data_IF_392453059642
#
_entry.id   IF_392453059642
#
_cell.length_a   1.000
_cell.length_b   1.000
_cell.length_c   1.000
_cell.angle_alpha   90.00
_cell.angle_beta   90.00
_cell.angle_gamma   90.00
#
_symmetry.space_group_name_H-M   'P 1'
#
loop_
_entity.id
_entity.type
_entity.pdbx_description
1 polymer ?
#
# COMPACT_ATOMS: atom_id res chain seq x y z
N UNK A 1 3.43 27.05 17.05
CA UNK A 1 1.70 27.09 17.08
C UNK A 1 1.92 27.30 15.38
N UNK A 2 1.76 26.37 14.01
CA UNK A 2 1.34 26.11 13.44
C UNK A 2 -0.28 26.40 13.05
N UNK A 3 -0.49 27.63 12.90
CA UNK A 3 -2.03 28.09 12.34
C UNK A 3 -2.36 27.03 11.37
N UNK A 4 -3.52 26.85 11.59
CA UNK A 4 -3.99 25.57 10.82
C UNK A 4 -4.66 26.75 9.64
N UNK A 5 -4.23 27.67 9.02
CA UNK A 5 -5.12 28.24 8.00
C UNK A 5 -5.29 26.96 6.88
N UNK A 6 -5.03 25.57 6.65
CA UNK A 6 -5.16 24.68 5.56
C UNK A 6 -6.18 23.92 6.25
N UNK A 7 -7.01 24.13 6.91
CA UNK A 7 -8.09 22.90 7.59
C UNK A 7 -9.52 23.31 7.38
N UNK A 8 -10.11 22.82 6.59
CA UNK A 8 -11.88 22.89 6.54
C UNK A 8 -12.36 21.59 5.65
N UNK A 9 -14.36 22.04 6.19
CA UNK A 9 -15.01 20.98 5.52
C UNK A 9 -14.38 20.60 4.12
N UNK A 10 -14.32 19.68 3.66
CA UNK A 10 -14.15 19.76 1.75
C UNK A 10 -15.32 19.68 1.52
N UNK A 11 -15.81 20.11 0.26
CA UNK A 11 -16.99 20.23 -0.35
C UNK A 11 -16.51 20.49 -2.03
N UNK A 12 -16.91 20.03 -2.80
CA UNK A 12 -17.23 20.17 -3.93
C UNK A 12 -16.44 21.41 -4.81
N UNK A 13 -16.92 22.89 -4.19
CA UNK A 13 -17.30 23.97 -4.93
C UNK A 13 -16.35 24.59 -4.22
N UNK A 14 -15.79 24.15 -3.19
CA UNK A 14 -14.21 24.82 -2.10
C UNK A 14 -12.84 24.12 -3.03
N UNK A 15 -13.09 22.60 -3.15
CA UNK A 15 -11.93 22.18 -3.98
C UNK A 15 -11.60 22.05 -5.22
N UNK A 16 -12.69 22.50 -5.81
CA UNK A 16 -12.39 23.54 -7.27
C UNK A 16 -11.98 25.12 -7.23
N UNK A 17 -12.72 25.79 -6.12
CA UNK A 17 -12.34 27.39 -6.09
C UNK A 17 -10.58 27.48 -5.41
N UNK A 18 -10.01 26.15 -5.14
CA UNK A 18 -8.25 26.04 -4.73
C UNK A 18 -7.32 26.12 -5.90
N UNK A 19 -6.77 27.43 -5.91
CA UNK A 19 -5.63 27.81 -7.01
C UNK A 19 -4.22 26.65 -6.47
N UNK A 20 -3.98 26.23 -7.48
CA UNK A 20 -2.36 25.80 -7.79
C UNK A 20 -1.55 26.77 -6.87
N UNK A 21 -0.38 26.09 -5.88
CA UNK A 21 0.54 26.90 -6.01
C UNK A 21 1.37 27.08 -6.93
N UNK A 22 2.18 28.35 -6.80
CA UNK A 22 3.24 28.56 -7.50
C UNK A 22 4.25 27.75 -7.79
N UNK A 23 4.68 27.20 -6.85
CA UNK A 23 5.79 26.24 -6.93
C UNK A 23 5.55 24.90 -5.31
N UNK A 24 5.92 23.66 -6.12
CA UNK A 24 6.17 22.64 -4.53
C UNK A 24 4.27 22.47 -4.67
N UNK A 25 4.27 22.08 -3.24
CA UNK A 25 2.89 21.49 -3.23
C UNK A 25 2.02 22.02 -1.56
N UNK A 26 0.59 22.25 -1.99
CA UNK A 26 -0.28 22.46 -0.75
C UNK A 26 -0.78 21.61 -0.14
N UNK A 27 -0.96 21.68 0.81
CA UNK A 27 -1.77 20.19 1.75
C UNK A 27 -2.77 20.68 2.93
N UNK A 28 -4.05 20.50 2.31
CA UNK A 28 -5.07 20.88 3.28
C UNK A 28 -6.11 20.03 3.42
N UNK A 29 -6.41 20.09 5.29
CA UNK A 29 -6.58 18.94 6.08
C UNK A 29 -8.14 19.08 5.81
N UNK A 30 -9.24 17.46 5.91
CA UNK A 30 -10.50 18.22 6.07
C UNK A 30 -10.79 17.63 7.99
N UNK A 31 -11.83 18.79 8.14
CA UNK A 31 -12.27 19.15 9.59
C UNK A 31 -13.52 17.62 9.97
N UNK A 32 -13.90 17.03 8.63
CA UNK A 32 -15.44 16.12 9.11
C UNK A 32 -14.67 14.83 9.38
N UNK A 33 -13.41 14.27 8.76
CA UNK A 33 -12.75 13.02 9.12
C UNK A 33 -11.36 13.55 9.49
N UNK A 34 -10.51 12.93 9.87
CA UNK A 34 -9.15 13.06 10.88
C UNK A 34 -8.41 12.23 10.04
N UNK A 35 -7.46 12.64 9.54
CA UNK A 35 -6.28 12.17 9.01
C UNK A 35 -6.67 12.19 7.07
N UNK A 36 -7.46 12.57 6.83
CA UNK A 36 -8.05 13.14 5.71
C UNK A 36 -7.57 14.21 4.62
N UNK A 37 -6.32 13.80 4.11
CA UNK A 37 -5.55 15.28 3.15
C UNK A 37 -5.78 15.38 1.41
N UNK A 38 -6.11 16.75 1.32
CA UNK A 38 -6.23 16.99 -0.25
C UNK A 38 -4.95 17.59 -0.50
N UNK A 39 -4.15 17.46 -1.33
CA UNK A 39 -3.04 17.65 -1.74
C UNK A 39 -2.65 18.02 -3.51
N UNK A 40 -2.58 19.27 -3.50
CA UNK A 40 -2.42 20.17 -4.66
C UNK A 40 -0.90 20.57 -5.31
N UNK A 41 -0.71 20.03 -6.09
CA UNK A 41 0.61 20.02 -6.83
C UNK A 41 0.11 21.16 -7.86
N UNK A 42 1.57 21.95 -8.02
CA UNK A 42 1.85 23.65 -9.00
C UNK A 42 1.36 23.03 -10.42
N UNK A 43 1.08 21.88 -10.86
CA UNK A 43 1.18 21.53 -12.32
C UNK A 43 -1.04 21.60 -12.09
N UNK A 44 -1.29 21.67 -10.77
CA UNK A 44 -2.65 21.94 -10.93
C UNK A 44 -3.46 20.63 -10.26
N UNK A 45 -2.65 19.24 -10.85
CA UNK A 45 -3.21 18.11 -9.63
C UNK A 45 -3.56 17.75 -8.52
N UNK A 46 -4.93 17.27 -8.15
CA UNK A 46 -5.52 17.55 -6.72
C UNK A 46 -5.52 16.00 -6.46
N UNK A 47 -4.93 15.48 -5.33
CA UNK A 47 -4.85 13.55 -5.15
C UNK A 47 -5.52 13.84 -3.40
N UNK A 48 -6.16 13.08 -2.97
CA UNK A 48 -6.52 12.62 -1.62
C UNK A 48 -5.82 11.80 -1.14
N UNK A 49 -5.38 11.86 -0.03
CA UNK A 49 -4.07 10.84 0.48
C UNK A 49 -5.23 11.16 2.44
N UNK A 50 -4.61 9.58 2.81
CA UNK A 50 -4.78 9.38 4.40
C UNK A 50 -3.58 9.12 5.18
N UNK A 51 -3.27 10.70 5.79
CA UNK A 51 -2.30 11.26 6.94
C UNK A 51 -2.45 10.67 8.06
N UNK A 52 -1.70 9.71 8.88
CA UNK A 52 -1.61 9.90 10.15
C UNK A 52 -0.65 9.07 10.62
N UNK A 53 -0.58 8.80 11.76
CA UNK A 53 0.37 8.23 12.48
C UNK A 53 -0.16 6.97 13.35
N UNK A 54 0.83 5.86 12.67
CA UNK A 54 0.14 4.20 12.76
C UNK A 54 1.36 4.04 13.79
N UNK A 55 1.14 3.18 15.39
CA UNK A 55 2.44 2.57 15.65
C UNK A 55 3.17 3.24 16.12
N UNK A 56 3.42 4.71 16.54
CA UNK A 56 4.87 6.01 16.18
C UNK A 56 5.02 6.18 14.84
N UNK A 57 4.89 5.55 13.59
CA UNK A 57 5.18 5.56 12.49
C UNK A 57 4.41 7.05 11.38
N UNK A 58 4.61 7.46 10.85
CA UNK A 58 4.36 8.68 10.44
C UNK A 58 3.86 7.72 8.63
N UNK A 59 2.52 7.79 8.63
CA UNK A 59 2.02 6.96 7.37
C UNK A 59 1.29 8.35 6.53
N UNK A 60 1.17 7.68 5.32
CA UNK A 60 0.61 8.88 3.94
C UNK A 60 -0.01 7.69 2.96
N UNK A 61 -1.13 7.43 2.63
CA UNK A 61 -1.63 6.51 2.08
C UNK A 61 -2.18 7.44 1.12
N UNK A 62 -1.80 6.91 0.00
CA UNK A 62 -3.00 7.63 -1.28
C UNK A 62 -4.06 7.08 -1.85
N UNK A 63 -5.19 7.61 -1.77
CA UNK A 63 -6.70 6.77 -1.75
C UNK A 63 -6.90 7.55 -2.85
N UNK A 64 -6.81 8.46 -3.89
CA UNK A 64 -6.88 8.63 -5.12
C UNK A 64 -6.89 10.42 -5.82
N UNK A 65 -7.22 10.70 -6.94
CA UNK A 65 -6.79 11.80 -7.65
C UNK A 65 -8.40 12.81 -7.80
N UNK A 66 -8.72 13.51 -7.77
CA UNK A 66 -9.48 14.74 -7.93
C UNK A 66 -9.29 14.67 -9.35
N UNK A 67 -10.92 14.97 -9.84
CA UNK A 67 -12.14 14.57 -9.40
C UNK A 67 -13.14 13.47 -9.74
N UNK A 68 -12.12 12.52 -10.10
CA UNK A 68 -11.92 10.52 -10.44
C UNK A 68 -12.41 10.22 -9.16
N UNK A 69 -11.95 10.57 -7.88
CA UNK A 69 -12.60 10.29 -6.58
C UNK A 69 -13.44 11.43 -5.62
N UNK A 70 -14.82 11.02 -5.51
CA UNK A 70 -15.63 12.20 -4.82
C UNK A 70 -14.91 12.43 -3.23
N UNK A 71 -15.21 13.50 -3.03
CA UNK A 71 -15.04 13.53 -1.25
C UNK A 71 -15.71 13.03 -0.50
N UNK A 72 -17.34 12.58 -0.70
CA UNK A 72 -17.74 11.73 -0.23
C UNK A 72 -16.89 10.06 -0.36
N UNK A 73 -16.56 9.88 -1.30
CA UNK A 73 -15.54 8.35 -1.65
C UNK A 73 -14.43 8.34 -0.85
N UNK A 74 -14.20 9.79 -0.59
CA UNK A 74 -12.36 10.21 -0.26
C UNK A 74 -12.47 9.60 1.45
N UNK A 75 -13.58 10.16 1.66
CA UNK A 75 -14.56 10.22 3.58
C UNK A 75 -14.54 8.77 3.70
N UNK A 76 -15.05 7.72 3.01
CA UNK A 76 -15.60 6.30 3.19
C UNK A 76 -14.25 5.93 3.07
N UNK A 77 -12.99 6.00 2.26
CA UNK A 77 -11.64 5.00 2.31
C UNK A 77 -11.04 5.52 3.38
N UNK A 78 -10.92 6.99 3.79
CA UNK A 78 -10.34 7.67 5.15
C UNK A 78 -10.89 6.96 6.35
N UNK A 79 -12.46 6.58 6.84
CA UNK A 79 -13.21 5.71 7.44
C UNK A 79 -13.06 4.52 7.77
N UNK A 80 -12.66 3.90 6.02
CA UNK A 80 -12.56 2.43 6.28
C UNK A 80 -10.65 2.21 6.81
N UNK A 81 -9.61 3.38 6.30
CA UNK A 81 -8.68 3.05 7.28
C UNK A 81 -8.72 3.40 8.56
N UNK A 82 -9.12 4.19 9.23
CA UNK A 82 -9.16 4.04 10.60
C UNK A 82 -10.16 3.13 11.21
N UNK A 83 -10.79 2.37 10.59
CA UNK A 83 -11.61 0.96 11.00
C UNK A 83 -10.87 0.37 11.38
N UNK A 84 -9.73 0.02 10.14
CA UNK A 84 -8.68 -1.15 10.09
C UNK A 84 -7.41 -1.03 11.16
N UNK A 85 -7.37 0.36 11.44
CA UNK A 85 -6.26 0.95 12.23
C UNK A 85 -6.77 0.21 13.43
N UNK A 86 -8.10 1.02 13.95
CA UNK A 86 -8.68 0.37 15.43
C UNK A 86 -8.32 -1.04 15.42
N UNK A 87 -8.40 -1.95 14.56
CA UNK A 87 -8.75 -3.67 14.65
C UNK A 87 -6.97 -3.94 14.93
N UNK A 88 -6.47 -2.77 14.74
CA UNK A 88 -4.47 -3.24 14.97
C UNK A 88 -3.96 -3.60 13.80
N UNK A 89 -4.56 -3.56 12.44
CA UNK A 89 -4.33 -3.84 11.11
C UNK A 89 -3.88 -2.62 10.53
N UNK A 90 -2.69 -2.45 10.07
CA UNK A 90 -2.12 -1.04 9.13
C UNK A 90 -2.57 -1.64 7.87
N UNK A 91 -3.05 -0.14 7.14
CA UNK A 91 -3.60 -0.31 5.99
C UNK A 91 -2.44 -0.36 5.07
N UNK A 92 -1.68 0.60 5.59
CA UNK A 92 -0.45 0.42 4.55
C UNK A 92 0.55 -0.97 3.77
N UNK A 93 0.92 -1.16 4.92
CA UNK A 93 1.42 -2.67 4.95
C UNK A 93 0.41 -3.75 4.32
N UNK A 94 -0.67 -3.65 4.55
CA UNK A 94 -2.10 -4.66 4.13
C UNK A 94 -1.98 -4.53 2.26
N UNK A 95 -2.12 -3.23 1.99
CA UNK A 95 -2.20 -3.15 0.97
C UNK A 95 -0.24 -3.43 0.19
N UNK A 96 0.59 -2.97 1.37
CA UNK A 96 1.88 -3.29 0.29
C UNK A 96 1.98 -4.84 0.16
N UNK A 97 1.57 -5.63 1.28
CA UNK A 97 1.30 -6.91 0.79
C UNK A 97 0.58 -7.74 0.03
N UNK A 98 -0.56 -6.73 -0.68
CA UNK A 98 -1.13 -7.11 -1.68
C UNK A 98 -0.77 -6.59 -3.16
N UNK A 99 -0.02 -5.96 -3.17
CA UNK A 99 0.60 -5.56 -4.50
C UNK A 99 2.19 -6.26 -4.55
N UNK A 100 2.99 -6.49 -3.18
CA UNK A 100 4.03 -7.03 -3.44
C UNK A 100 4.03 -8.71 -3.83
N UNK A 101 5.47 -8.61 -4.67
CA UNK A 101 5.52 -10.07 -5.64
C UNK A 101 5.65 -11.26 -3.95
N UNK A 102 5.51 -11.93 -4.03
CA UNK A 102 5.72 -13.23 -3.17
C UNK A 102 6.62 -13.28 -2.76
N UNK A 103 7.33 -13.71 -1.39
CA UNK A 103 8.79 -14.05 -0.66
C UNK A 103 8.62 -15.30 -1.67
N UNK A 104 10.24 -15.57 -1.40
CA UNK A 104 10.60 -17.07 -2.01
C UNK A 104 10.05 -18.06 -1.01
N UNK A 105 9.85 -17.87 0.49
CA UNK A 105 9.36 -18.70 1.01
C UNK A 105 7.75 -19.05 0.88
N UNK A 106 6.98 -17.52 0.53
CA UNK A 106 5.76 -17.92 0.06
C UNK A 106 5.16 -19.13 -1.46
N UNK A 107 6.33 -19.04 -2.10
CA UNK A 107 6.77 -19.35 -3.58
C UNK A 107 6.96 -20.69 -3.43
N UNK A 108 7.77 -20.97 -1.96
CA UNK A 108 8.28 -22.56 -1.82
C UNK A 108 7.31 -23.20 -1.31
N UNK A 109 6.11 -22.10 -0.49
CA UNK A 109 5.40 -23.22 0.07
C UNK A 109 4.25 -23.40 -0.91
N UNK A 110 3.82 -22.35 -1.57
CA UNK A 110 2.82 -22.89 -2.47
C UNK A 110 3.35 -23.87 -3.63
N UNK A 111 4.27 -24.29 -4.04
CA UNK A 111 5.34 -24.79 -4.70
C UNK A 111 4.69 -26.20 -4.24
N UNK A 112 5.57 -26.88 -2.86
CA UNK A 112 5.27 -27.90 -1.89
C UNK A 112 4.33 -28.46 -1.97
N UNK A 113 2.59 -27.38 -1.46
CA UNK A 113 1.69 -27.62 -1.98
C UNK A 113 0.63 -27.96 -3.01
N UNK A 114 1.32 -27.44 -3.89
CA UNK A 114 0.56 -27.92 -5.19
C UNK A 114 1.32 -28.64 -6.16
N UNK A 115 2.86 -28.69 -5.88
CA UNK A 115 3.54 -29.93 -6.72
C UNK A 115 4.10 -30.76 -5.54
N UNK A 116 5.09 -30.54 -5.21
CA UNK A 116 6.08 -31.11 -4.05
C UNK A 116 5.44 -32.53 -3.19
N UNK A 117 4.34 -32.08 -2.32
CA UNK A 117 3.96 -33.22 -2.02
C UNK A 117 2.77 -34.34 -2.96
N UNK A 118 2.50 -33.45 -4.05
CA UNK A 118 1.91 -34.17 -5.03
C UNK A 118 2.60 -35.27 -5.83
N UNK A 119 3.30 -34.77 -6.44
CA UNK A 119 4.46 -35.48 -7.26
C UNK A 119 5.21 -36.02 -7.05
N UNK A 120 6.07 -35.84 -5.77
CA UNK A 120 7.61 -36.26 -5.62
C UNK A 120 7.72 -36.68 -4.10
N UNK A 121 8.16 -38.01 -3.92
CA UNK A 121 8.32 -38.68 -2.85
C UNK A 121 9.23 -38.23 -1.76
N UNK A 122 10.23 -37.39 -2.54
CA UNK A 122 11.28 -36.63 -2.01
C UNK A 122 10.86 -35.46 -1.33
N UNK A 123 9.85 -34.77 -1.10
CA UNK A 123 9.76 -33.49 -0.90
C UNK A 123 10.08 -33.17 0.65
N UNK A 124 9.98 -33.78 1.61
CA UNK A 124 10.99 -33.98 2.94
C UNK A 124 12.01 -33.25 2.72
N UNK A 125 13.49 -33.77 1.41
CA UNK A 125 15.08 -33.39 1.08
C UNK A 125 14.58 -31.97 1.15
N UNK A 126 13.84 -31.71 -0.49
CA UNK A 126 13.40 -30.41 -0.99
C UNK A 126 13.40 -29.26 0.52
N UNK A 127 12.16 -29.41 0.98
CA UNK A 127 12.16 -28.91 2.79
C UNK A 127 13.26 -28.47 3.19
N UNK A 128 14.18 -29.58 3.55
CA UNK A 128 15.64 -29.20 4.42
C UNK A 128 16.55 -28.32 3.66
N UNK A 129 16.66 -28.80 2.23
CA UNK A 129 17.58 -28.46 1.31
C UNK A 129 16.88 -26.46 1.11
N UNK A 130 15.97 -26.28 0.84
CA UNK A 130 15.17 -25.00 1.45
C UNK A 130 15.40 -24.41 2.32
N UNK A 131 15.32 -25.18 3.50
CA UNK A 131 15.63 -24.14 4.82
C UNK A 131 16.86 -24.14 5.71
N UNK A 132 18.15 -24.97 5.13
CA UNK A 132 19.62 -24.75 4.73
C UNK A 132 19.89 -23.63 4.41
N UNK A 133 19.83 -23.80 2.49
CA UNK A 133 20.23 -22.99 1.95
C UNK A 133 19.60 -21.75 1.63
N UNK A 134 18.26 -21.60 1.50
CA UNK A 134 17.28 -19.85 1.14
C UNK A 134 16.94 -19.34 2.43
N UNK A 135 16.26 -19.92 3.31
CA UNK A 135 16.22 -19.31 4.76
C UNK A 135 17.30 -18.43 5.10
N UNK A 136 18.18 -18.68 5.84
CA UNK A 136 19.38 -18.04 6.29
C UNK A 136 19.91 -17.08 5.34
N UNK A 137 19.80 -17.42 3.78
CA UNK A 137 20.14 -16.19 3.10
C UNK A 137 19.33 -14.81 2.87
N UNK A 138 18.06 -15.01 2.46
CA UNK A 138 17.27 -14.44 2.45
C UNK A 138 15.85 -14.70 2.53
N UNK A 139 15.42 -14.47 4.07
CA UNK A 139 14.00 -15.19 4.67
C UNK A 139 12.90 -14.15 4.12
N UNK A 140 13.05 -12.96 3.88
CA UNK A 140 12.43 -11.72 3.48
C UNK A 140 12.32 -11.27 1.71
N UNK A 141 13.87 -12.76 0.72
CA UNK A 141 13.76 -11.98 -0.62
C UNK A 141 12.45 -12.22 -0.85
N UNK A 142 11.94 -11.14 -1.91
CA UNK A 142 10.81 -10.84 -2.16
C UNK A 142 11.37 -11.22 -4.29
N UNK A 143 10.57 -11.89 -4.57
CA UNK A 143 10.84 -12.29 -5.76
C UNK A 143 10.52 -11.17 -7.07
N UNK A 144 11.40 -10.35 -7.53
CA UNK A 144 10.77 -9.11 -8.55
C UNK A 144 9.98 -9.81 -9.96
N UNK A 145 8.70 -9.37 -10.59
CA UNK A 145 8.37 -9.53 -11.62
C UNK A 145 9.15 -9.68 -12.65
N UNK A 146 10.43 -9.46 -12.89
CA UNK A 146 10.94 -9.88 -13.97
C UNK A 146 12.07 -11.19 -14.35
N UNK A 147 11.97 -11.90 -12.95
CA UNK A 147 12.69 -13.07 -12.75
C UNK A 147 11.66 -14.14 -12.72
N UNK A 148 9.96 -13.79 -12.91
CA UNK A 148 8.97 -14.93 -13.10
C UNK A 148 8.97 -15.11 -14.47
N UNK A 149 9.49 -14.37 -15.88
CA UNK A 149 9.24 -14.85 -16.90
C UNK A 149 9.96 -15.98 -17.31
N UNK A 150 11.81 -15.87 -16.55
CA UNK A 150 12.56 -16.88 -16.96
C UNK A 150 12.38 -18.30 -15.94
N UNK A 151 11.58 -18.04 -15.24
CA UNK A 151 11.47 -19.44 -14.25
C UNK A 151 10.57 -20.34 -15.18
N UNK A 152 9.20 -19.36 -16.09
CA UNK A 152 7.98 -19.99 -16.87
C UNK A 152 8.37 -20.67 -17.79
N UNK A 153 9.44 -20.36 -18.58
CA UNK A 153 9.89 -20.44 -19.93
C UNK A 153 10.76 -21.57 -19.87
N UNK A 154 11.87 -22.39 -18.70
CA UNK A 154 12.50 -23.72 -18.55
C UNK A 154 11.86 -24.71 -18.95
N UNK A 155 10.03 -24.72 -18.14
CA UNK A 155 9.23 -25.73 -18.36
C UNK A 155 8.71 -26.12 -19.10
N UNK A 156 9.14 -25.72 -20.07
CA UNK A 156 7.79 -26.48 -21.66
C UNK A 156 8.64 -27.57 -22.07
#
# INVERSE_FOLDING_TARGET
>A
MSTDHNAFSFTHSRLEGIKPPKTGRDSYRDTKITGLTLVITASGSKSFYFVRRIDGTPTRIRIGGYPEISVEEARNVAQQFIGEIAKGTNPHTARRNKTAAPTVEELFEYWLKTHGKVHKKSWTEDVRMFNKYCVPFAPDARIVASSYRNIASDYR
#
